data_IF_069634929651
#
_entry.id   IF_069634929651
#
_cell.length_a   1.000
_cell.length_b   1.000
_cell.length_c   1.000
_cell.angle_alpha   90.00
_cell.angle_beta   90.00
_cell.angle_gamma   90.00
#
_symmetry.space_group_name_H-M   'P 1'
#
loop_
_entity.id
_entity.type
_entity.pdbx_description
1 polymer ?
#
# COMPACT_ATOMS: atom_id res chain seq x y z
N UNK A 1 -12.60 14.38 1.14
CA UNK A 1 -11.62 14.74 2.58
C UNK A 1 -10.55 14.51 1.93
N UNK A 2 -9.51 14.66 2.00
CA UNK A 2 -8.30 14.58 1.51
C UNK A 2 -6.94 13.95 2.86
N UNK A 3 -6.78 12.49 2.41
CA UNK A 3 -6.23 11.26 3.40
C UNK A 3 -5.47 10.93 2.47
N UNK A 4 -4.33 10.24 3.71
CA UNK A 4 -3.03 9.66 3.36
C UNK A 4 -3.18 8.17 3.95
N UNK A 5 -2.84 7.09 2.85
CA UNK A 5 -3.23 6.04 3.32
C UNK A 5 -1.22 4.85 2.97
N UNK A 6 -1.39 4.35 3.94
CA UNK A 6 0.04 3.13 3.31
C UNK A 6 -0.36 2.25 2.49
N UNK A 7 0.79 2.40 1.69
CA UNK A 7 0.88 0.85 0.88
C UNK A 7 2.53 0.72 1.35
N UNK A 8 2.54 -1.01 1.22
CA UNK A 8 3.26 -1.74 1.25
C UNK A 8 3.39 -2.63 -0.33
N UNK A 9 4.25 -2.50 -1.15
CA UNK A 9 5.13 -3.22 -2.13
C UNK A 9 5.92 -4.31 -1.57
N UNK A 10 5.45 -5.67 -1.31
CA UNK A 10 5.57 -6.99 -0.79
C UNK A 10 6.90 -7.17 -1.83
N UNK A 11 7.59 -8.09 -1.05
CA UNK A 11 8.49 -9.48 -1.58
C UNK A 11 8.90 -9.45 -3.11
N UNK A 12 6.89 -10.11 -3.06
CA UNK A 12 7.25 -10.46 -4.76
C UNK A 12 6.93 -9.46 -5.63
N UNK A 13 6.62 -8.13 -5.49
CA UNK A 13 6.44 -7.36 -6.24
C UNK A 13 7.64 -6.96 -6.58
N UNK A 14 8.70 -6.91 -5.72
CA UNK A 14 10.29 -6.53 -6.05
C UNK A 14 10.84 -7.63 -6.47
N UNK A 15 10.70 -8.69 -6.30
CA UNK A 15 11.07 -10.08 -7.18
C UNK A 15 10.74 -10.18 -8.26
N UNK A 16 9.41 -9.63 -9.03
CA UNK A 16 8.72 -9.86 -10.19
C UNK A 16 8.71 -8.53 -11.24
N UNK A 17 9.66 -7.96 -10.47
CA UNK A 17 10.05 -6.37 -11.30
C UNK A 17 8.94 -5.75 -11.99
N UNK A 18 7.90 -5.02 -10.65
CA UNK A 18 6.55 -4.53 -10.49
C UNK A 18 6.34 -3.49 -10.12
N UNK A 19 7.56 -2.95 -9.63
CA UNK A 19 7.75 -2.24 -8.52
C UNK A 19 7.04 -0.41 -9.46
N UNK A 20 7.68 -0.07 -10.77
CA UNK A 20 7.62 0.79 -11.13
C UNK A 20 5.74 0.88 -11.95
N UNK A 21 5.66 -0.02 -12.43
CA UNK A 21 4.44 -0.59 -12.68
C UNK A 21 3.30 0.02 -11.71
N UNK A 22 3.27 -0.91 -10.49
CA UNK A 22 2.45 -0.37 -9.44
C UNK A 22 2.72 0.86 -8.70
N UNK A 23 3.59 1.30 -8.81
CA UNK A 23 3.30 2.91 -8.33
C UNK A 23 2.96 3.63 -9.16
N UNK A 24 3.35 3.36 -10.77
CA UNK A 24 2.52 4.29 -11.91
C UNK A 24 0.90 4.27 -11.82
N UNK A 25 0.51 2.79 -11.55
CA UNK A 25 -0.93 2.98 -10.97
C UNK A 25 -1.53 4.12 -10.09
N UNK A 26 -0.76 3.54 -9.05
CA UNK A 26 -1.77 4.89 -8.05
C UNK A 26 -1.30 6.25 -8.67
N UNK A 27 -0.06 6.62 -9.07
CA UNK A 27 0.49 8.16 -9.40
C UNK A 27 -0.81 8.61 -10.90
N UNK A 28 -0.82 7.80 -11.79
CA UNK A 28 -1.73 8.00 -12.51
C UNK A 28 -3.44 8.06 -12.26
N UNK A 29 -3.82 7.46 -11.38
CA UNK A 29 -4.94 7.67 -10.64
C UNK A 29 -5.30 9.40 -10.33
N UNK A 30 -3.95 9.65 -9.75
CA UNK A 30 -3.69 11.19 -9.74
C UNK A 30 -3.34 11.56 -8.16
N UNK A 31 -3.31 9.87 -7.79
CA UNK A 31 -2.77 9.63 -5.99
C UNK A 31 -1.38 10.66 -5.79
N UNK A 32 -1.47 11.74 -4.85
CA UNK A 32 0.09 12.15 -4.84
C UNK A 32 1.36 11.37 -3.42
N UNK A 33 2.14 10.87 -4.23
CA UNK A 33 2.94 10.37 -3.57
C UNK A 33 3.99 11.14 -2.52
N UNK A 34 3.59 10.65 -0.90
CA UNK A 34 4.04 11.89 0.33
C UNK A 34 4.83 11.17 0.92
N UNK A 35 5.17 9.93 0.38
CA UNK A 35 6.34 9.23 1.17
C UNK A 35 6.76 7.98 0.49
N UNK A 36 8.54 8.09 0.49
CA UNK A 36 8.60 6.33 -0.37
C UNK A 36 10.19 6.06 0.19
N UNK A 37 9.86 4.71 0.68
CA UNK A 37 11.45 4.42 1.01
C UNK A 37 11.31 2.65 1.07
N UNK A 38 12.89 1.86 0.92
CA UNK A 38 12.73 0.56 0.89
C UNK A 38 13.16 0.46 2.62
N UNK A 39 12.47 -0.80 2.72
CA UNK A 39 12.60 -1.18 3.75
C UNK A 39 13.71 -2.55 4.00
N UNK A 40 14.18 -3.34 4.87
CA UNK A 40 13.69 -4.57 5.62
C UNK A 40 13.45 -4.56 6.77
N UNK A 41 12.49 -5.34 6.40
CA UNK A 41 11.48 -5.23 7.63
C UNK A 41 11.84 -6.81 8.53
N UNK A 42 11.40 -6.22 10.29
CA UNK A 42 11.87 -7.08 11.39
C UNK A 42 10.72 -8.18 11.66
N UNK A 43 11.12 -9.48 12.09
CA UNK A 43 9.96 -9.80 13.24
C UNK A 43 9.20 -9.15 14.11
N UNK A 44 9.81 -8.04 14.58
CA UNK A 44 9.16 -7.08 15.58
C UNK A 44 8.24 -6.58 14.97
N UNK A 45 8.48 -5.53 14.21
CA UNK A 45 7.75 -4.59 12.88
C UNK A 45 6.44 -5.31 12.52
N UNK A 46 6.75 -6.18 11.69
CA UNK A 46 5.60 -7.80 11.31
C UNK A 46 4.61 -8.51 12.51
N UNK A 47 5.53 -8.61 14.06
CA UNK A 47 4.46 -9.11 14.83
C UNK A 47 3.44 -7.98 15.37
N UNK A 48 4.07 -6.86 15.29
CA UNK A 48 2.96 -6.13 15.26
C UNK A 48 2.21 -5.46 14.64
N UNK A 49 1.97 -5.43 12.90
CA UNK A 49 1.73 -5.04 11.45
C UNK A 49 0.46 -6.26 11.66
N UNK A 50 1.02 -7.33 11.95
CA UNK A 50 -0.11 -8.63 11.68
C UNK A 50 -1.18 -9.20 13.51
N UNK A 51 -0.41 -8.39 14.32
CA UNK A 51 -1.08 -8.82 15.71
C UNK A 51 -2.03 -9.51 15.34
N UNK A 52 -2.88 -8.65 14.65
CA UNK A 52 -4.63 -9.65 14.71
C UNK A 52 -4.53 -10.95 14.24
N UNK A 53 -3.21 -11.24 13.42
CA UNK A 53 -3.61 -12.75 12.92
C UNK A 53 -2.33 -13.65 14.05
N UNK A 54 -1.77 -13.15 14.88
CA UNK A 54 -1.20 -13.97 15.84
C UNK A 54 -1.81 -15.22 16.47
N UNK A 55 -3.31 -15.96 16.49
CA UNK A 55 -3.29 -16.40 16.85
C UNK A 55 -3.47 -17.85 15.98
N UNK A 56 -3.23 -17.29 14.34
CA UNK A 56 -3.53 -17.76 13.34
C UNK A 56 -2.04 -18.94 13.47
N UNK A 57 -2.42 -20.16 12.43
CA UNK A 57 -1.39 -20.89 12.15
C UNK A 57 -0.56 -20.78 11.28
N UNK A 58 -1.12 -19.52 10.27
CA UNK A 58 -0.36 -19.06 9.31
C UNK A 58 0.71 -18.04 9.58
N UNK A 59 0.37 -17.29 10.98
CA UNK A 59 1.07 -16.26 11.63
C UNK A 59 2.82 -16.36 11.18
N UNK A 60 3.36 -16.86 11.03
CA UNK A 60 4.90 -17.11 11.16
C UNK A 60 4.97 -17.11 9.49
N UNK A 61 4.61 -17.81 8.84
CA UNK A 61 4.58 -17.62 7.58
C UNK A 61 4.57 -16.76 6.46
N UNK A 62 3.50 -15.76 6.83
CA UNK A 62 3.31 -14.43 6.65
C UNK A 62 4.27 -13.33 6.88
N UNK A 63 4.74 -13.72 7.90
CA UNK A 63 5.81 -12.99 8.92
C UNK A 63 7.38 -13.20 8.07
N UNK A 64 7.45 -14.59 7.79
CA UNK A 64 8.57 -15.07 6.86
C UNK A 64 8.86 -14.59 5.67
N UNK A 65 7.51 -14.67 4.90
CA UNK A 65 7.55 -13.74 3.48
C UNK A 65 7.33 -12.79 3.33
N UNK A 66 7.08 -11.48 4.20
CA UNK A 66 7.35 -10.27 4.37
C UNK A 66 9.14 -9.93 4.24
N UNK A 67 10.11 -11.01 4.86
CA UNK A 67 11.16 -10.59 5.37
C UNK A 67 12.21 -11.29 3.93
N UNK A 68 11.61 -11.72 3.04
CA UNK A 68 12.47 -12.77 2.23
C UNK A 68 13.53 -11.68 1.31
N UNK A 69 13.14 -10.26 1.42
CA UNK A 69 14.24 -8.94 0.64
C UNK A 69 13.20 -7.83 0.95
N UNK A 70 13.92 -7.10 0.93
CA UNK A 70 13.33 -5.34 1.04
C UNK A 70 11.76 -5.48 0.82
N UNK A 71 10.89 -4.79 1.04
CA UNK A 71 9.87 -4.12 0.59
C UNK A 71 9.77 -2.49 0.46
N UNK A 72 9.12 -2.13 -0.15
CA UNK A 72 9.13 -0.56 -0.13
C UNK A 72 7.58 0.11 0.77
N UNK A 73 7.86 0.77 0.84
CA UNK A 73 7.04 1.30 2.02
C UNK A 73 6.19 2.67 1.20
N UNK A 74 5.14 3.12 0.84
CA UNK A 74 4.51 4.16 0.23
C UNK A 74 3.55 5.05 0.93
N UNK A 75 3.60 6.29 0.99
CA UNK A 75 2.44 6.83 1.56
C UNK A 75 1.58 7.94 -0.09
N UNK A 76 0.46 7.23 0.26
CA UNK A 76 -0.30 8.23 -0.90
C UNK A 76 -1.22 9.06 -0.29
N UNK A 77 -1.50 9.78 -1.01
CA UNK A 77 -2.24 11.09 -0.50
C UNK A 77 -3.17 11.81 -2.01
N UNK A 78 -4.92 11.34 -1.44
CA UNK A 78 -5.89 12.32 -2.26
C UNK A 78 -6.81 12.05 -1.23
N UNK A 79 -7.90 12.77 -2.11
CA UNK A 79 -9.29 12.78 -1.69
C UNK A 79 -9.76 11.18 -1.71
N UNK A 80 -10.18 10.41 -0.33
CA UNK A 80 -11.13 9.13 -0.09
C UNK A 80 -9.78 8.83 -0.47
N UNK A 81 -8.53 8.72 -0.51
CA UNK A 81 -7.38 7.83 -1.09
C UNK A 81 -7.28 6.56 -0.17
N UNK A 82 -7.95 6.16 1.17
CA UNK A 82 -7.69 4.64 1.94
C UNK A 82 -8.78 3.71 0.58
N UNK A 83 -9.82 4.60 0.22
CA UNK A 83 -10.85 3.84 -0.61
C UNK A 83 -10.26 3.94 -2.05
N UNK A 84 -9.73 4.89 -2.35
CA UNK A 84 -9.33 4.50 -3.66
C UNK A 84 -8.21 3.75 -4.27
N UNK A 85 -7.18 3.60 -3.25
CA UNK A 85 -6.41 2.74 -3.35
C UNK A 85 -6.94 1.18 -3.06
N UNK A 86 -7.84 1.25 -2.14
CA UNK A 86 -8.35 -0.58 -2.14
C UNK A 86 -9.03 -0.69 -3.67
N UNK A 87 -9.90 0.40 -4.26
CA UNK A 87 -10.20 -0.68 -5.36
C UNK A 87 -9.16 -0.38 -6.19
N UNK A 88 -8.30 0.23 -6.77
CA UNK A 88 -7.62 0.09 -7.74
C UNK A 88 -6.62 -1.28 -7.01
N UNK A 89 -6.28 -1.82 -5.71
CA UNK A 89 -6.16 -3.41 -5.19
C UNK A 89 -6.62 -4.14 -5.46
N UNK A 90 -7.91 -4.10 -5.50
CA UNK A 90 -8.47 -5.75 -5.28
C UNK A 90 -8.55 -6.21 -4.07
N UNK A 91 -9.76 -7.46 -4.15
CA UNK A 91 -9.67 -8.28 -2.98
C UNK A 91 -8.22 -8.88 -2.61
N UNK A 92 -8.19 -9.16 -1.53
CA UNK A 92 -6.78 -9.73 -1.08
C UNK A 92 -7.00 -11.12 -1.77
N UNK A 93 -7.67 -12.07 -2.23
CA UNK A 93 -7.50 -13.15 -3.50
C UNK A 93 -7.43 -12.71 -5.04
N UNK A 94 -6.27 -13.04 -5.33
CA UNK A 94 -5.35 -12.25 -6.39
C UNK A 94 -6.92 -13.13 -7.77
N UNK A 95 -7.17 -14.57 -7.55
CA UNK A 95 -7.25 -15.47 -8.83
C UNK A 95 -9.08 -14.59 -8.66
N UNK A 96 -9.42 -13.82 -7.82
CA UNK A 96 -10.85 -13.24 -7.76
C UNK A 96 -11.36 -11.78 -7.87
N UNK A 97 -10.03 -11.43 -7.77
CA UNK A 97 -9.99 -10.27 -8.23
C UNK A 97 -10.33 -9.54 -9.72
N UNK A 98 -11.26 -8.57 -10.12
CA UNK A 98 -11.31 -8.37 -11.39
C UNK A 98 -10.35 -7.78 -11.97
N UNK A 99 -10.36 -8.18 -13.35
CA UNK A 99 -9.14 -7.52 -14.58
C UNK A 99 -9.28 -6.06 -13.94
N UNK A 100 -7.88 -5.43 -14.52
CA UNK A 100 -7.76 -4.15 -14.10
C UNK A 100 -7.29 -3.82 -12.54
N UNK A 101 -7.96 -4.32 -11.83
CA UNK A 101 -7.60 -3.88 -10.87
C UNK A 101 -6.03 -4.63 -10.55
N UNK A 102 -4.69 -3.93 -9.58
CA UNK A 102 -3.59 -4.68 -9.41
C UNK A 102 -3.20 -6.27 -8.94
N UNK A 103 -4.10 -6.59 -8.20
CA UNK A 103 -4.41 -8.13 -8.05
C UNK A 103 -5.02 -8.72 -8.82
N UNK A 104 -5.76 -8.25 -9.74
CA UNK A 104 -6.59 -9.14 -10.95
C UNK A 104 -5.67 -9.27 -11.88
N UNK A 105 -4.57 -7.97 -12.14
CA UNK A 105 -3.75 -8.22 -13.64
C UNK A 105 -2.40 -8.87 -13.10
N UNK A 106 -2.34 -8.87 -11.67
CA UNK A 106 -0.78 -9.54 -11.76
C UNK A 106 -0.64 -10.35 -10.05
N UNK A 107 -1.54 -10.98 -9.51
CA UNK A 107 -1.58 -11.93 -8.17
C UNK A 107 -2.50 -13.27 -9.03
N UNK A 108 -2.04 -14.35 -8.59
CA UNK A 108 -2.51 -15.56 -8.89
C UNK A 108 -2.54 -16.16 -7.29
N UNK A 109 -2.33 -15.48 -6.64
CA UNK A 109 -1.99 -15.93 -5.08
C UNK A 109 -3.58 -15.16 -3.91
N UNK A 110 -3.57 -15.61 -2.81
CA UNK A 110 -4.00 -15.23 -1.92
C UNK A 110 -3.35 -14.67 -0.98
N UNK A 111 -2.24 -14.84 -0.59
CA UNK A 111 -0.72 -14.57 -0.07
C UNK A 111 0.11 -13.71 -0.81
N UNK A 112 1.00 -14.23 -1.70
CA UNK A 112 1.62 -13.04 -2.83
C UNK A 112 1.21 -12.42 -3.41
N UNK A 113 0.25 -11.45 -3.49
CA UNK A 113 -0.95 -10.48 -3.79
C UNK A 113 -0.53 -8.86 -3.75
N UNK A 114 0.87 -8.98 -4.33
CA UNK A 114 1.30 -7.83 -4.48
C UNK A 114 1.63 -6.31 -3.42
N UNK A 115 0.55 -6.35 -3.08
CA UNK A 115 0.74 -4.89 -2.63
C UNK A 115 -0.48 -5.29 -0.60
N UNK A 116 0.39 -4.94 0.23
CA UNK A 116 -0.83 -4.48 1.65
C UNK A 116 -1.77 -3.15 1.18
N UNK A 117 -2.45 -2.72 1.64
CA UNK A 117 -2.89 -1.30 1.76
C UNK A 117 -3.89 -1.44 2.99
N UNK A 118 -3.83 -0.26 3.54
CA UNK A 118 -4.74 -0.08 4.77
C UNK A 118 -6.35 0.05 4.59
N UNK A 119 -7.00 -0.48 5.17
CA UNK A 119 -8.25 -1.07 4.84
C UNK A 119 -9.28 0.17 5.85
N UNK A 120 -8.94 1.06 6.50
CA UNK A 120 -9.55 1.96 6.86
C UNK A 120 -8.44 3.45 7.19
N UNK A 121 -9.33 4.69 7.62
CA UNK A 121 -8.37 5.63 7.30
C UNK A 121 -7.86 5.85 8.50
N UNK A 122 -8.30 5.03 9.72
CA UNK A 122 -7.96 5.06 11.15
C UNK A 122 -6.49 3.86 11.16
N UNK A 123 -7.19 2.93 10.71
CA UNK A 123 -5.65 1.51 10.10
C UNK A 123 -4.47 2.74 9.81
N UNK A 124 -4.97 3.61 8.65
CA UNK A 124 -3.75 4.20 7.72
C UNK A 124 -3.00 5.22 8.51
N UNK A 125 -3.87 5.63 9.46
CA UNK A 125 -2.70 6.91 10.34
C UNK A 125 -2.17 5.87 11.32
N UNK A 126 -2.53 4.52 11.52
CA UNK A 126 -1.59 3.86 13.14
C UNK A 126 -0.36 3.06 12.10
N UNK A 127 -1.21 2.92 10.69
CA UNK A 127 0.30 2.45 10.01
C UNK A 127 1.57 2.91 9.42
N UNK A 128 1.02 4.46 9.15
CA UNK A 128 1.51 4.94 8.47
C UNK A 128 2.42 5.39 9.54
N UNK A 129 2.34 5.99 10.69
CA UNK A 129 3.38 5.87 12.63
C UNK A 129 4.11 5.14 12.23
N UNK A 130 3.88 3.29 12.07
CA UNK A 130 4.37 2.51 12.26
C UNK A 130 5.90 2.51 11.18
N UNK A 131 5.73 2.65 9.99
CA UNK A 131 6.46 2.97 9.23
C UNK A 131 7.05 3.82 8.52
N UNK A 132 6.66 4.97 8.56
CA UNK A 132 7.29 6.04 8.78
C UNK A 132 7.66 7.69 9.99
N UNK A 133 8.67 8.16 9.77
CA UNK A 133 9.06 8.99 10.86
C UNK A 133 8.06 10.05 10.53
N UNK A 134 7.82 11.44 10.71
CA UNK A 134 7.06 12.26 10.53
C UNK A 134 8.34 13.14 9.81
N UNK A 135 9.28 13.29 9.50
CA UNK A 135 10.13 13.88 8.83
C UNK A 135 10.28 13.17 7.26
N UNK A 136 9.66 11.87 6.96
CA UNK A 136 9.83 11.21 5.80
C UNK A 136 8.76 11.27 5.23
N UNK A 137 7.45 12.01 5.40
CA UNK A 137 6.42 12.40 4.74
C UNK A 137 6.31 13.82 4.33
N UNK A 138 6.09 14.04 3.50
CA UNK A 138 6.13 15.60 2.71
C UNK A 138 5.38 15.71 2.40
N UNK A 139 4.98 17.15 2.33
CA UNK A 139 3.83 18.24 1.77
C UNK A 139 4.33 19.28 0.70
N UNK A 140 3.53 18.94 -0.49
CA UNK A 140 4.00 19.65 -1.62
C UNK A 140 3.12 19.45 -3.00
N UNK A 141 2.37 20.35 -3.12
CA UNK A 141 1.87 21.16 -4.09
C UNK A 141 1.64 20.06 -5.66
N UNK A 142 0.93 18.91 -6.28
CA UNK A 142 1.04 18.62 -7.16
C UNK A 142 0.71 19.82 -8.81
N UNK A 143 1.33 19.56 -9.24
CA UNK A 143 1.04 20.73 -10.81
C UNK A 143 0.22 20.59 -11.36
N UNK A 144 -0.53 19.20 -11.18
CA UNK A 144 -1.56 18.90 -11.80
C UNK A 144 -3.18 18.95 -11.00
N UNK A 145 -2.78 19.28 -9.86
CA UNK A 145 -3.90 19.53 -9.22
C UNK A 145 -5.23 20.01 -9.18
N UNK A 146 -5.67 20.89 -9.79
CA UNK A 146 -6.30 21.71 -9.90
C UNK A 146 -6.90 21.02 -11.62
N UNK A 147 -6.68 19.80 -11.89
CA UNK A 147 -7.24 19.05 -13.21
C UNK A 147 -7.41 17.97 -12.53
N UNK A 148 -7.41 17.42 -11.38
CA UNK A 148 -7.44 15.87 -10.77
C UNK A 148 -8.80 16.09 -9.69
N UNK A 149 -9.45 17.44 -9.61
CA UNK A 149 -10.43 17.73 -8.73
C UNK A 149 -11.31 18.97 -8.98
N UNK A 150 -12.49 18.72 -8.70
CA UNK A 150 -13.40 20.77 -8.70
C UNK A 150 -13.17 21.15 -7.51
N UNK A 151 -13.57 22.27 -7.64
CA UNK A 151 -13.24 23.17 -6.32
C UNK A 151 -13.60 22.73 -5.20
N UNK A 152 -14.55 21.90 -5.32
CA UNK A 152 -15.83 21.78 -4.33
C UNK A 152 -15.84 20.47 -3.82
N UNK A 153 -14.31 19.65 -4.19
CA UNK A 153 -14.28 18.10 -3.90
C UNK A 153 -13.37 17.79 -2.76
N UNK A 154 -12.57 18.64 -2.60
CA UNK A 154 -11.43 19.05 -1.49
C UNK A 154 -11.77 19.94 -0.45
#
# INVERSE_FOLDING_TARGET
MMEKTLVILKPCTLQRGLVGEITNRFERKGLRLAGMKMVQLTDEVLSEHYAHLSSKPFFQRVKDEMMVCPVIVCCFEGVDAVQVVRTLTGPTNGRLAAPGTIRGDYSMSFQENIVHASDSPETAEVELKRFFKPDEIFEYKQAVFGSLYANDEY
#
